data_IF_256958502422
#
_entry.id   IF_256958502422
#
_cell.length_a   1.000
_cell.length_b   1.000
_cell.length_c   1.000
_cell.angle_alpha   90.00
_cell.angle_beta   90.00
_cell.angle_gamma   90.00
#
_symmetry.space_group_name_H-M   'P 1'
#
loop_
_entity.id
_entity.type
_entity.pdbx_description
1 polymer ?
#
# COMPACT_ATOMS: atom_id res chain seq x y z
N UNK A 1 9.26 -22.94 17.09
CA UNK A 1 8.97 -21.47 16.87
C UNK A 1 8.16 -20.95 15.99
N UNK A 2 6.62 -20.24 16.05
CA UNK A 2 6.39 -19.92 14.72
C UNK A 2 7.02 -19.03 13.93
N UNK A 3 7.11 -19.60 12.23
CA UNK A 3 7.88 -18.67 11.35
C UNK A 3 7.71 -17.05 11.43
N UNK A 4 8.22 -16.33 12.18
CA UNK A 4 8.49 -14.73 12.07
C UNK A 4 8.50 -13.82 11.13
N UNK A 5 9.29 -15.05 9.84
CA UNK A 5 9.07 -14.64 8.21
C UNK A 5 7.69 -14.76 7.80
N UNK A 6 7.40 -15.65 7.67
CA UNK A 6 5.65 -16.14 7.40
C UNK A 6 5.09 -15.12 7.87
N UNK A 7 4.75 -14.35 9.30
CA UNK A 7 3.55 -13.95 10.31
C UNK A 7 3.76 -12.59 9.61
N UNK A 8 5.25 -12.11 8.79
CA UNK A 8 5.87 -10.97 8.16
C UNK A 8 5.41 -10.96 7.07
N UNK A 9 5.64 -11.76 5.90
CA UNK A 9 4.86 -11.78 4.97
C UNK A 9 3.61 -11.64 4.69
N UNK A 10 2.48 -11.76 5.55
CA UNK A 10 1.57 -12.25 5.39
C UNK A 10 1.37 -10.78 5.46
N UNK A 11 1.70 -10.06 6.61
CA UNK A 11 1.13 -8.82 6.92
C UNK A 11 1.35 -7.83 5.83
N UNK A 12 2.54 -7.73 5.02
CA UNK A 12 2.58 -6.99 4.28
C UNK A 12 2.20 -7.43 2.47
N UNK A 13 1.86 -8.07 2.95
CA UNK A 13 0.85 -9.00 1.75
C UNK A 13 -0.74 -8.52 1.94
N UNK A 14 -1.02 -8.20 2.92
CA UNK A 14 -2.66 -7.93 3.41
C UNK A 14 -2.33 -6.45 2.87
N UNK A 15 -1.43 -5.57 3.94
CA UNK A 15 -0.95 -4.32 3.35
C UNK A 15 -1.13 -3.79 2.07
N UNK A 16 -0.51 -4.44 1.27
CA UNK A 16 -0.05 -4.34 -0.31
C UNK A 16 -1.59 -4.24 -0.83
N UNK A 17 -2.65 -5.57 -0.79
CA UNK A 17 -3.61 -5.88 -1.14
C UNK A 17 -4.37 -4.94 -0.71
N UNK A 18 -4.85 -4.38 0.70
CA UNK A 18 -5.74 -3.66 0.92
C UNK A 18 -5.63 -2.02 0.19
N UNK A 19 -4.27 -1.70 -0.07
CA UNK A 19 -4.02 -0.64 -0.54
C UNK A 19 -4.42 -0.22 -2.05
N UNK A 20 -3.54 -1.72 -2.66
CA UNK A 20 -4.36 -1.73 -4.54
C UNK A 20 -5.88 -1.70 -4.17
N UNK A 21 -6.50 -2.48 -3.60
CA UNK A 21 -8.13 -2.37 -4.09
C UNK A 21 -8.52 -1.48 -3.42
N UNK A 22 -8.29 -0.76 -2.44
CA UNK A 22 -8.42 1.20 -1.91
C UNK A 22 -8.67 1.96 -3.13
N UNK A 23 -7.34 1.92 -3.86
CA UNK A 23 -7.07 2.74 -4.96
C UNK A 23 -7.59 2.17 -6.72
N UNK A 24 -8.15 1.25 -6.68
CA UNK A 24 -8.93 0.11 -7.48
C UNK A 24 -7.66 -0.03 -8.58
N UNK A 25 -6.69 -0.26 -8.46
CA UNK A 25 -5.93 -0.61 -9.74
C UNK A 25 -6.03 -2.16 -9.50
N UNK A 26 -5.93 -2.70 -10.85
CA UNK A 26 -5.85 -4.14 -11.26
C UNK A 26 -4.23 -4.65 -11.57
N UNK A 27 -4.38 -5.87 -11.25
CA UNK A 27 -3.24 -6.65 -11.38
C UNK A 27 -2.36 -6.70 -12.54
N UNK A 28 -3.20 -6.34 -13.75
CA UNK A 28 -2.69 -6.03 -15.00
C UNK A 28 -1.87 -4.24 -15.16
N UNK A 29 -2.97 -3.61 -14.53
CA UNK A 29 -2.24 -2.06 -14.16
C UNK A 29 -0.57 -2.12 -13.75
N UNK A 30 -1.11 -2.98 -12.61
CA UNK A 30 0.35 -2.98 -11.37
C UNK A 30 1.41 -3.71 -12.11
N UNK A 31 1.41 -4.85 -12.89
CA UNK A 31 2.46 -5.76 -13.44
C UNK A 31 3.06 -4.66 -14.62
N UNK A 32 2.14 -4.17 -15.32
CA UNK A 32 2.85 -3.04 -16.60
C UNK A 32 3.62 -2.05 -15.53
N UNK A 33 3.32 -1.53 -14.73
CA UNK A 33 4.20 -0.39 -13.95
C UNK A 33 5.04 -1.06 -13.09
N UNK A 34 4.81 -1.59 -12.61
CA UNK A 34 5.52 -2.10 -11.62
C UNK A 34 7.14 -2.96 -12.74
N UNK A 35 6.97 -3.63 -13.24
CA UNK A 35 7.30 -5.05 -14.52
C UNK A 35 7.16 -6.19 -13.43
N UNK A 36 6.59 -6.73 -12.57
CA UNK A 36 6.76 -7.90 -11.78
C UNK A 36 5.55 -7.94 -12.28
N UNK A 37 5.77 -9.94 -12.53
CA UNK A 37 4.82 -10.81 -13.22
C UNK A 37 3.57 -10.46 -12.12
N UNK A 38 2.71 -11.09 -13.03
CA UNK A 38 0.79 -10.90 -12.31
C UNK A 38 1.19 -12.40 -10.99
N UNK A 39 2.39 -13.59 -11.59
CA UNK A 39 1.88 -14.31 -10.55
C UNK A 39 2.81 -13.81 -9.08
N UNK A 40 4.04 -13.10 -9.35
CA UNK A 40 4.37 -12.15 -8.24
C UNK A 40 3.73 -11.14 -7.43
N UNK A 41 3.17 -11.03 -7.92
CA UNK A 41 2.15 -10.03 -7.55
C UNK A 41 1.16 -10.74 -6.57
N UNK A 42 0.53 -11.91 -7.00
CA UNK A 42 -0.32 -12.76 -6.07
C UNK A 42 0.13 -13.21 -5.24
N UNK A 43 1.85 -13.58 -5.25
CA UNK A 43 2.44 -14.73 -4.31
C UNK A 43 2.83 -13.40 -3.02
N UNK A 44 3.20 -12.06 -3.00
CA UNK A 44 3.18 -11.00 -2.25
C UNK A 44 2.26 -11.00 -1.84
N UNK A 45 0.93 -10.63 -2.79
CA UNK A 45 -0.12 -10.14 -1.70
C UNK A 45 -0.49 -11.71 -0.79
N UNK A 46 -0.28 -12.93 -1.55
CA UNK A 46 -0.77 -13.75 -0.28
C UNK A 46 -0.16 -13.93 1.29
N UNK A 47 1.45 -13.40 0.45
CA UNK A 47 2.09 -13.78 1.52
C UNK A 47 2.78 -14.82 1.26
N UNK A 48 3.00 -15.61 0.27
CA UNK A 48 3.71 -16.93 -0.34
C UNK A 48 4.97 -16.28 -0.40
N UNK A 49 6.18 -16.06 0.49
CA UNK A 49 7.51 -15.82 -0.12
C UNK A 49 8.24 -17.20 -0.55
N UNK A 50 7.83 -18.40 -0.54
CA UNK A 50 8.58 -19.45 -0.47
C UNK A 50 8.59 -19.96 -2.40
N UNK A 51 7.67 -18.73 -3.16
CA UNK A 51 7.53 -19.08 -4.21
C UNK A 51 8.68 -18.17 -5.13
N UNK A 52 10.07 -17.54 -4.50
CA UNK A 52 10.80 -16.64 -4.65
C UNK A 52 11.97 -17.51 -4.73
N UNK A 53 12.89 -17.49 -5.57
CA UNK A 53 14.53 -18.00 -5.25
C UNK A 53 15.49 -17.44 -4.77
N UNK A 54 15.33 -16.35 -3.90
CA UNK A 54 15.97 -16.33 -2.76
C UNK A 54 15.19 -15.62 -1.76
N UNK A 55 13.96 -16.69 -1.46
CA UNK A 55 12.33 -16.47 -0.50
C UNK A 55 11.97 -15.63 -0.07
N UNK A 56 12.49 -15.13 1.21
CA UNK A 56 12.01 -13.75 2.23
C UNK A 56 12.64 -12.48 1.30
N UNK A 57 13.93 -12.64 1.13
CA UNK A 57 15.10 -11.46 0.25
C UNK A 57 13.91 -10.88 -0.60
N UNK A 58 14.11 -11.59 -1.81
CA UNK A 58 13.21 -11.57 -2.94
C UNK A 58 11.91 -11.04 -2.62
N UNK A 59 11.23 -11.92 -2.18
CA UNK A 59 9.95 -10.93 -1.18
C UNK A 59 10.15 -9.95 -0.96
N UNK A 60 10.64 -9.38 -0.20
CA UNK A 60 10.57 -8.01 -0.07
C UNK A 60 11.68 -6.68 -0.58
N UNK A 61 12.20 -7.35 -1.94
CA UNK A 61 12.70 -6.87 -2.68
C UNK A 61 11.40 -6.24 -3.61
N UNK A 62 10.85 -7.01 -3.98
CA UNK A 62 9.69 -6.86 -5.16
C UNK A 62 8.28 -6.58 -4.08
N UNK A 63 8.18 -6.61 -3.21
CA UNK A 63 7.06 -5.60 -2.65
C UNK A 63 7.39 -4.37 -2.54
N UNK A 64 8.97 -4.12 -1.88
CA UNK A 64 9.40 -2.92 -2.06
C UNK A 64 9.39 -2.20 -3.64
N UNK A 65 9.03 -2.65 -4.69
CA UNK A 65 8.68 -2.28 -6.36
C UNK A 65 7.65 -1.94 -6.55
N UNK A 66 6.37 -2.97 -6.34
CA UNK A 66 5.15 -2.88 -5.55
C UNK A 66 4.99 -1.81 -5.07
N UNK A 67 4.88 -1.32 -3.69
CA UNK A 67 4.71 -0.40 -2.90
C UNK A 67 5.10 0.57 -2.89
N UNK A 68 6.06 0.83 -4.11
CA UNK A 68 7.04 2.18 -4.46
C UNK A 68 5.87 2.56 -5.72
N UNK A 69 5.49 1.81 -6.58
CA UNK A 69 4.57 1.53 -7.71
C UNK A 69 3.43 1.90 -7.52
N UNK A 70 2.71 1.87 -6.23
CA UNK A 70 1.22 2.16 -5.88
C UNK A 70 1.10 3.96 -4.90
N UNK A 71 2.56 4.23 -4.22
CA UNK A 71 3.07 5.24 -3.32
C UNK A 71 2.75 5.14 -1.80
N UNK A 72 3.04 3.67 -1.80
CA UNK A 72 2.42 3.05 -0.33
C UNK A 72 3.30 3.05 0.53
N UNK A 73 3.36 3.84 1.88
CA UNK A 73 5.16 3.13 2.38
C UNK A 73 4.57 1.83 2.89
N UNK A 74 5.15 0.70 3.01
CA UNK A 74 5.12 -0.75 3.49
C UNK A 74 5.89 -0.23 5.01
N UNK A 75 5.12 0.11 6.40
CA UNK A 75 6.34 0.34 6.81
C UNK A 75 7.24 -0.42 7.76
N UNK A 76 8.54 -0.13 7.57
CA UNK A 76 9.42 -0.41 8.47
C UNK A 76 8.30 -1.19 9.52
N UNK A 77 9.08 -2.47 9.74
CA UNK A 77 8.57 -3.08 11.39
C UNK A 77 9.76 -2.77 12.02
N UNK A 78 9.91 -2.36 13.13
CA UNK A 78 11.09 -1.24 13.74
C UNK A 78 12.14 -2.38 13.61
N UNK A 79 13.34 -1.74 12.98
CA UNK A 79 14.59 -1.97 12.87
C UNK A 79 15.30 -0.54 13.57
N UNK A 80 15.55 -0.35 14.66
CA UNK A 80 15.87 1.01 15.38
C UNK A 80 16.31 2.29 14.86
N UNK A 81 16.78 2.17 13.77
CA UNK A 81 17.70 3.18 13.13
C UNK A 81 16.83 3.82 11.40
N UNK A 82 16.07 4.81 11.95
CA UNK A 82 16.21 6.14 10.66
C UNK A 82 15.42 7.16 11.28
N UNK A 83 16.21 8.26 11.67
CA UNK A 83 15.26 9.48 11.69
C UNK A 83 14.29 9.78 11.22
N UNK A 84 13.41 10.27 12.59
CA UNK A 84 12.15 11.15 12.50
C UNK A 84 12.68 12.14 11.82
N UNK A 85 11.87 12.34 10.23
CA UNK A 85 11.66 13.90 9.62
C UNK A 85 10.40 14.11 10.40
N UNK A 86 10.86 15.52 11.21
CA UNK A 86 9.68 16.79 12.05
C UNK A 86 9.73 17.08 10.81
N UNK A 87 8.28 16.98 10.26
CA UNK A 87 7.68 17.90 9.51
C UNK A 87 5.95 18.39 10.48
N UNK A 88 6.55 19.56 10.86
CA UNK A 88 5.25 20.54 11.87
C UNK A 88 4.17 20.01 10.96
N UNK A 89 3.13 19.61 11.12
CA UNK A 89 1.53 20.09 10.45
C UNK A 89 1.39 21.75 10.78
N UNK A 90 1.79 22.61 9.82
CA UNK A 90 1.58 23.75 9.44
C UNK A 90 -0.14 23.78 9.21
N UNK A 91 -1.23 23.90 9.95
CA UNK A 91 -2.34 24.25 9.78
C UNK A 91 -2.74 25.18 8.88
N UNK A 92 -2.51 24.74 7.33
CA UNK A 92 -3.24 25.54 6.27
C UNK A 92 -4.65 25.09 6.32
N UNK A 93 -5.95 25.37 6.75
CA UNK A 93 -7.09 25.39 6.46
C UNK A 93 -7.28 24.99 4.47
N UNK A 94 -7.38 24.11 4.45
CA UNK A 94 -7.39 23.46 2.95
C UNK A 94 -9.47 23.60 3.04
N UNK A 95 -9.61 24.98 2.39
CA UNK A 95 -10.90 24.42 1.83
C UNK A 95 -11.42 23.79 1.10
N UNK A 96 -12.35 22.88 1.78
CA UNK A 96 -13.30 21.90 1.30
C UNK A 96 -13.52 22.20 0.07
N UNK A 97 -13.26 22.15 -1.08
CA UNK A 97 -13.91 22.66 -2.12
C UNK A 97 -15.13 21.68 -2.54
N UNK A 98 -16.49 22.05 -2.14
CA UNK A 98 -17.12 21.35 -2.42
C UNK A 98 -18.19 21.37 -4.45
N UNK A 99 -17.98 20.45 -5.15
CA UNK A 99 -18.61 21.34 -6.35
C UNK A 99 -20.46 21.25 -5.88
N UNK A 100 -20.50 22.69 -6.74
CA UNK A 100 -22.22 23.13 -6.84
C UNK A 100 -23.11 22.10 -6.28
N UNK A 101 -22.64 21.22 -7.60
CA UNK A 101 -24.03 20.03 -7.87
C UNK A 101 -23.98 18.55 -6.77
N UNK A 102 -23.02 18.50 -5.72
CA UNK A 102 -23.07 18.66 -4.50
C UNK A 102 -23.59 19.30 -3.15
N UNK A 103 -24.22 20.25 -3.81
CA UNK A 103 -24.94 21.13 -3.04
C UNK A 103 -26.19 20.58 -2.52
N UNK A 104 -26.76 19.97 -1.46
CA UNK A 104 -28.30 19.67 -1.18
C UNK A 104 -28.96 21.38 -1.22
N UNK A 105 -29.79 21.36 -2.13
CA UNK A 105 -30.90 22.35 -1.83
C UNK A 105 -31.74 22.19 -0.42
N UNK A 106 -31.79 22.73 0.02
CA UNK A 106 -32.58 22.81 1.58
C UNK A 106 -33.97 23.71 0.92
N UNK A 107 -34.73 22.61 0.42
CA UNK A 107 -35.90 23.66 0.08
C UNK A 107 -36.56 24.10 2.20
N UNK A 108 -37.42 25.09 2.07
CA UNK A 108 -37.90 25.51 3.07
C UNK A 108 -39.54 24.34 2.78
N UNK A 109 -39.66 23.99 3.50
CA UNK A 109 -41.12 22.86 4.22
C UNK A 109 -42.19 24.08 4.19
N UNK A 110 -42.90 24.23 3.59
CA UNK A 110 -44.42 24.98 3.81
C UNK A 110 -45.11 24.25 5.11
#
# INVERSE_FOLDING_TARGET
>A
MPNFKKIKAVQIGEQLCSARVGQGLSYIHLSVASGLSLRDLIHIETGNYYQFDRDFEQFLEYAGIYAKTINVNICHIPSDQSKRFNTKPDLVEKEIYIPSFLRVKSYPFE
#
